data_IF_893863104364
#
_entry.id   IF_893863104364
#
_cell.length_a   1.000
_cell.length_b   1.000
_cell.length_c   1.000
_cell.angle_alpha   90.00
_cell.angle_beta   90.00
_cell.angle_gamma   90.00
#
_symmetry.space_group_name_H-M   'P 1'
#
loop_
_entity.id
_entity.type
_entity.pdbx_description
1 polymer ?
#
# COMPACT_ATOMS: atom_id res chain seq x y z
N UNK A 1 57.87 -26.84 11.31
CA UNK A 1 56.65 -28.42 11.46
C UNK A 1 55.46 -28.34 11.33
N UNK A 2 54.95 -28.77 10.26
CA UNK A 2 53.91 -29.29 10.00
C UNK A 2 52.89 -29.92 10.34
N UNK A 3 52.12 -29.44 10.78
CA UNK A 3 50.76 -30.25 12.00
C UNK A 3 49.55 -31.28 10.88
N UNK A 4 49.92 -32.47 10.67
CA UNK A 4 49.33 -33.40 10.21
C UNK A 4 47.78 -33.17 10.76
N UNK A 5 46.90 -32.11 11.15
CA UNK A 5 45.84 -32.36 12.06
C UNK A 5 44.83 -32.21 10.94
N UNK A 6 44.06 -32.51 10.57
CA UNK A 6 43.15 -31.87 9.22
C UNK A 6 41.52 -30.71 9.95
N UNK A 7 41.90 -31.16 11.43
CA UNK A 7 40.82 -30.31 11.63
C UNK A 7 41.56 -28.35 11.82
N UNK A 8 42.66 -28.36 12.10
CA UNK A 8 44.01 -27.18 12.09
C UNK A 8 43.76 -26.53 10.79
N UNK A 9 44.05 -27.46 9.80
CA UNK A 9 43.83 -27.04 8.22
C UNK A 9 42.80 -26.88 7.81
N UNK A 10 41.34 -26.60 8.59
CA UNK A 10 40.24 -26.36 8.30
C UNK A 10 39.98 -24.40 9.02
N UNK A 11 40.12 -24.57 10.38
CA UNK A 11 40.49 -23.56 11.28
C UNK A 11 41.83 -22.60 10.73
N UNK A 12 42.81 -22.80 9.82
CA UNK A 12 43.35 -21.87 9.33
C UNK A 12 43.22 -21.58 7.40
N UNK A 13 42.36 -21.93 6.73
CA UNK A 13 42.29 -22.20 5.57
C UNK A 13 41.19 -21.35 5.64
N UNK A 14 40.39 -21.02 6.76
CA UNK A 14 39.04 -20.06 6.79
C UNK A 14 39.56 -18.63 6.91
N UNK A 15 40.50 -18.46 6.27
CA UNK A 15 41.10 -16.77 6.29
C UNK A 15 39.35 -15.72 6.34
N UNK A 16 39.29 -15.12 7.21
CA UNK A 16 38.61 -14.19 7.16
C UNK A 16 38.34 -13.26 5.89
N UNK A 17 37.41 -12.97 5.58
CA UNK A 17 37.05 -11.25 5.19
C UNK A 17 37.96 -11.14 3.68
N UNK A 18 38.99 -11.95 3.16
CA UNK A 18 39.42 -11.80 2.12
C UNK A 18 39.50 -12.72 0.94
N UNK A 19 38.32 -13.51 0.63
CA UNK A 19 38.29 -13.60 -0.64
C UNK A 19 37.27 -13.08 -1.33
N UNK A 20 38.13 -11.64 -2.25
CA UNK A 20 37.65 -11.39 -3.36
C UNK A 20 38.62 -12.15 -4.39
N UNK A 21 37.46 -12.90 -5.02
CA UNK A 21 38.09 -12.92 -6.31
C UNK A 21 38.49 -12.40 -7.02
N UNK A 22 39.57 -12.30 -7.40
CA UNK A 22 40.16 -11.81 -8.22
C UNK A 22 40.04 -11.84 -9.83
N UNK A 23 39.42 -12.48 -9.91
CA UNK A 23 38.48 -12.47 -11.50
C UNK A 23 37.40 -11.80 -11.60
N UNK A 24 38.05 -10.45 -12.72
CA UNK A 24 37.58 -9.40 -12.66
C UNK A 24 37.42 -7.92 -11.88
N UNK A 25 38.73 -7.66 -11.60
CA UNK A 25 39.67 -6.66 -11.89
C UNK A 25 39.68 -5.99 -12.63
N UNK A 26 38.85 -5.96 -13.66
CA UNK A 26 39.08 -5.70 -15.23
C UNK A 26 38.22 -4.73 -15.63
N UNK A 27 38.76 -3.06 -15.70
CA UNK A 27 38.75 -2.33 -16.37
C UNK A 27 37.34 -1.41 -15.82
N UNK A 28 37.71 -1.33 -14.91
CA UNK A 28 36.23 -0.25 -14.24
C UNK A 28 36.71 1.29 -15.60
N UNK A 29 36.62 1.39 -16.94
CA UNK A 29 36.81 2.28 -17.93
C UNK A 29 36.28 3.68 -17.60
N UNK A 30 36.94 4.91 -17.56
CA UNK A 30 36.64 6.16 -17.27
C UNK A 30 34.94 6.27 -18.41
N UNK A 31 35.28 5.53 -18.89
CA UNK A 31 33.37 5.72 -19.93
C UNK A 31 32.37 4.96 -19.28
N UNK A 32 32.82 3.78 -18.38
CA UNK A 32 31.50 3.51 -17.46
C UNK A 32 31.27 3.86 -16.48
N UNK A 33 32.08 4.53 -15.69
CA UNK A 33 32.14 5.45 -14.75
C UNK A 33 31.21 6.61 -15.35
N UNK A 34 31.39 7.29 -16.22
CA UNK A 34 30.57 8.09 -16.73
C UNK A 34 29.35 8.07 -17.01
N UNK A 35 29.06 6.81 -17.62
CA UNK A 35 27.82 6.46 -17.81
C UNK A 35 26.90 5.77 -16.48
N UNK A 36 27.43 5.69 -15.48
CA UNK A 36 27.17 5.32 -13.92
C UNK A 36 26.74 6.70 -13.58
N UNK A 37 27.75 7.70 -13.69
CA UNK A 37 27.15 9.39 -13.44
C UNK A 37 25.90 9.88 -14.00
N UNK A 38 26.27 9.76 -15.36
CA UNK A 38 24.99 10.25 -16.58
C UNK A 38 23.64 9.27 -16.45
N UNK A 39 23.57 8.01 -15.80
CA UNK A 39 22.20 7.43 -15.41
C UNK A 39 21.82 7.81 -15.22
N UNK A 40 20.29 7.99 -15.61
CA UNK A 40 18.95 8.47 -14.59
C UNK A 40 18.74 8.20 -13.65
N UNK A 41 18.48 9.02 -12.73
CA UNK A 41 17.87 8.16 -11.14
C UNK A 41 17.28 7.13 -11.31
N UNK A 42 17.34 6.21 -10.52
CA UNK A 42 17.13 4.61 -10.63
C UNK A 42 15.53 5.10 -9.97
N UNK A 43 14.55 4.64 -11.12
CA UNK A 43 13.07 4.73 -10.67
C UNK A 43 12.73 3.53 -9.38
N UNK A 44 11.54 4.26 -8.75
CA UNK A 44 11.23 3.23 -7.60
C UNK A 44 11.08 1.84 -8.14
N UNK A 45 10.32 1.39 -9.20
CA UNK A 45 10.49 0.19 -9.63
C UNK A 45 11.58 -0.62 -9.62
N UNK A 46 13.32 0.05 -9.90
CA UNK A 46 14.36 -0.83 -10.01
C UNK A 46 14.92 -0.66 -8.58
N UNK A 47 14.17 0.03 -7.58
CA UNK A 47 15.45 -0.01 -6.07
C UNK A 47 14.38 -0.49 -4.91
N UNK A 48 13.08 -0.88 -5.46
CA UNK A 48 11.74 -1.93 -4.84
C UNK A 48 11.36 -1.31 -3.72
N UNK A 49 11.49 0.05 -3.52
CA UNK A 49 11.64 1.14 -2.25
C UNK A 49 10.30 1.95 -2.93
N UNK A 50 9.09 1.45 -1.86
CA UNK A 50 7.86 2.78 -1.88
C UNK A 50 8.23 4.10 -1.65
N UNK A 51 7.83 5.14 -3.04
CA UNK A 51 7.83 6.14 -2.88
C UNK A 51 5.98 6.91 -2.61
N UNK A 52 6.41 8.05 -1.95
CA UNK A 52 5.07 8.99 -1.97
C UNK A 52 3.56 9.11 -2.88
N UNK A 53 4.60 8.88 -4.27
CA UNK A 53 3.80 9.08 -5.42
C UNK A 53 3.62 7.86 -5.84
N UNK A 54 3.97 6.46 -5.78
CA UNK A 54 3.31 5.10 -5.72
C UNK A 54 2.44 4.86 -4.45
N UNK A 55 2.31 5.64 -3.46
CA UNK A 55 1.06 5.45 -2.37
C UNK A 55 0.10 5.83 -2.72
N UNK A 56 0.46 7.32 -3.46
CA UNK A 56 -0.95 8.42 -3.52
C UNK A 56 -1.66 7.26 -4.52
N UNK A 57 -0.77 6.69 -5.94
CA UNK A 57 -1.32 6.37 -6.83
C UNK A 57 -2.05 5.07 -6.43
N UNK A 58 -1.49 4.19 -5.83
CA UNK A 58 -1.98 2.63 -5.35
C UNK A 58 -3.17 2.96 -4.49
N UNK A 59 -3.45 3.69 -3.57
CA UNK A 59 -4.54 3.99 -2.96
C UNK A 59 -5.69 4.83 -3.71
N UNK A 60 -5.28 5.65 -4.81
CA UNK A 60 -6.27 6.56 -5.82
C UNK A 60 -6.81 5.42 -6.57
N UNK A 61 -5.85 4.65 -7.12
CA UNK A 61 -6.32 3.16 -7.94
C UNK A 61 -7.42 2.43 -7.19
N UNK A 62 -7.45 1.98 -5.86
CA UNK A 62 -8.04 1.00 -4.98
C UNK A 62 -9.55 1.65 -4.77
N UNK A 63 -9.32 3.03 -4.32
CA UNK A 63 -10.61 3.99 -3.95
C UNK A 63 -11.57 4.08 -5.67
N UNK A 64 -10.68 4.06 -6.34
CA UNK A 64 -11.42 4.09 -7.74
C UNK A 64 -12.18 2.71 -7.98
N UNK A 65 -11.59 1.53 -7.91
CA UNK A 65 -11.99 0.77 -8.15
C UNK A 65 -13.25 -0.02 -7.30
N UNK A 66 -13.31 0.46 -5.70
CA UNK A 66 -14.12 0.49 -4.94
C UNK A 66 -16.03 1.46 -4.97
N UNK A 67 -15.20 2.60 -5.69
CA UNK A 67 -16.26 3.66 -5.88
C UNK A 67 -17.17 3.02 -7.10
N UNK A 68 -16.33 2.60 -8.25
CA UNK A 68 -16.61 2.03 -9.19
C UNK A 68 -18.08 0.72 -9.16
N UNK A 69 -16.89 0.03 -8.73
CA UNK A 69 -17.80 -1.24 -7.81
C UNK A 69 -19.44 -0.80 -6.96
N UNK A 70 -18.84 -0.12 -6.65
CA UNK A 70 -19.91 0.70 -5.49
C UNK A 70 -21.45 1.03 -6.17
N UNK A 71 -20.87 1.96 -7.39
CA UNK A 71 -21.93 2.74 -8.33
C UNK A 71 -22.61 1.47 -9.03
N UNK A 72 -21.76 0.79 -9.77
CA UNK A 72 -22.37 -0.76 -10.28
C UNK A 72 -23.49 -1.43 -9.29
N UNK A 73 -23.14 -1.46 -8.02
CA UNK A 73 -23.97 -2.36 -6.94
C UNK A 73 -25.43 -1.63 -6.50
N UNK A 74 -24.80 0.10 -6.61
CA UNK A 74 -26.29 0.93 -6.06
C UNK A 74 -27.28 1.01 -7.22
N UNK A 75 -27.08 0.42 -8.50
CA UNK A 75 -28.07 0.85 -9.80
C UNK A 75 -27.99 -0.55 -9.79
N UNK A 76 -27.91 -1.56 -9.79
CA UNK A 76 -28.45 -2.72 -9.85
C UNK A 76 -29.09 -3.39 -9.38
N UNK A 77 -29.35 -3.01 -7.88
CA UNK A 77 -30.59 -3.56 -6.92
C UNK A 77 -30.12 -4.62 -6.58
N UNK A 78 -29.20 -5.05 -6.50
CA UNK A 78 -28.31 -6.68 -5.87
C UNK A 78 -29.24 -6.90 -4.44
N UNK A 79 -30.25 -7.07 -4.60
CA UNK A 79 -30.77 -7.53 -2.98
C UNK A 79 -29.68 -8.21 -1.80
N UNK A 80 -30.38 -8.84 -0.99
CA UNK A 80 -29.35 -9.04 0.71
C UNK A 80 -28.72 -10.02 0.11
N UNK A 81 -28.35 -10.85 -0.81
CA UNK A 81 -27.26 -11.89 -1.37
C UNK A 81 -26.20 -11.35 -1.16
N UNK A 82 -26.22 -10.16 -2.27
CA UNK A 82 -25.02 -9.40 -3.14
C UNK A 82 -24.66 -8.61 -1.51
N UNK A 83 -25.19 -8.04 -0.65
CA UNK A 83 -24.70 -7.86 0.31
C UNK A 83 -23.93 -8.23 1.30
N UNK A 84 -24.40 -9.67 1.91
CA UNK A 84 -23.71 -10.81 2.60
C UNK A 84 -22.76 -11.07 2.25
N UNK A 85 -22.36 -11.77 0.38
CA UNK A 85 -21.19 -11.72 -0.02
C UNK A 85 -20.34 -10.77 -0.26
N UNK A 86 -20.38 -9.50 -0.52
CA UNK A 86 -19.09 -8.31 0.05
C UNK A 86 -18.90 -8.00 1.79
N UNK A 87 -19.75 -8.34 2.35
CA UNK A 87 -19.86 -7.96 3.79
C UNK A 87 -19.28 -9.39 4.44
N UNK A 88 -19.78 -10.42 3.67
CA UNK A 88 -18.58 -11.62 4.47
C UNK A 88 -17.39 -12.18 3.69
N UNK A 89 -17.51 -12.27 2.48
CA UNK A 89 -16.44 -12.07 2.06
C UNK A 89 -15.18 -11.11 1.72
N UNK A 90 -15.74 -9.94 1.82
CA UNK A 90 -14.70 -9.10 2.14
C UNK A 90 -14.33 -8.75 3.89
N UNK A 91 -15.20 -9.28 4.77
CA UNK A 91 -14.39 -9.70 6.13
C UNK A 91 -13.56 -10.96 6.27
N UNK A 92 -13.72 -12.17 5.48
CA UNK A 92 -12.59 -13.40 4.90
C UNK A 92 -11.70 -12.53 4.71
N UNK A 93 -11.60 -12.34 3.53
CA UNK A 93 -10.47 -11.52 2.59
C UNK A 93 -9.73 -10.19 3.22
N UNK A 94 -10.28 -9.75 4.11
CA UNK A 94 -9.55 -9.00 5.07
C UNK A 94 -8.66 -9.47 6.45
N UNK A 95 -9.28 -10.58 6.42
CA UNK A 95 -8.75 -11.43 8.08
C UNK A 95 -7.40 -12.41 6.78
N UNK A 96 -7.46 -13.05 5.64
CA UNK A 96 -6.65 -13.33 5.08
C UNK A 96 -5.71 -12.36 4.57
N UNK A 97 -5.90 -11.15 4.54
CA UNK A 97 -4.68 -10.38 4.16
C UNK A 97 -4.08 -10.18 5.22
N UNK A 98 -4.89 -9.79 6.39
CA UNK A 98 -4.14 -9.19 7.50
C UNK A 98 -3.37 -10.54 8.13
N UNK A 99 -3.49 -11.35 8.40
CA UNK A 99 -2.74 -12.78 8.68
C UNK A 99 -1.36 -12.56 7.93
N UNK A 100 -1.60 -12.54 6.37
CA UNK A 100 -0.48 -12.60 5.54
C UNK A 100 0.65 -11.55 5.90
N UNK A 101 1.79 -12.64 5.41
CA UNK A 101 3.24 -11.58 5.94
C UNK A 101 3.49 -11.03 4.56
N UNK A 102 2.88 -11.37 3.29
CA UNK A 102 3.35 -10.59 2.18
C UNK A 102 1.65 -10.49 1.52
N UNK A 103 2.04 -8.81 0.97
CA UNK A 103 0.71 -8.15 0.68
C UNK A 103 0.33 -8.75 -1.14
N UNK A 104 -0.31 -9.33 -1.35
CA UNK A 104 -0.69 -10.11 -2.49
C UNK A 104 -1.30 -8.82 -3.75
N UNK A 105 -1.47 -8.02 -4.28
CA UNK A 105 -2.07 -7.17 -4.86
C UNK A 105 -3.46 -7.42 -5.41
N UNK A 106 -3.75 -8.84 -5.93
CA UNK A 106 -5.02 -9.38 -6.35
C UNK A 106 -5.55 -9.16 -5.04
N UNK A 107 -5.40 -9.61 -4.01
CA UNK A 107 -6.26 -9.72 -2.77
C UNK A 107 -7.20 -8.27 -3.00
N UNK A 108 -6.08 -7.46 -2.68
CA UNK A 108 -6.41 -6.26 -2.06
C UNK A 108 -7.24 -5.96 -2.88
N UNK A 109 -6.96 -5.65 -4.13
CA UNK A 109 -8.45 -5.53 -5.03
C UNK A 109 -9.63 -6.08 -5.07
N UNK A 110 -9.36 -7.69 -4.69
CA UNK A 110 -10.65 -7.74 -5.18
C UNK A 110 -11.58 -7.98 -3.15
N UNK A 111 -10.42 -7.71 -2.46
CA UNK A 111 -11.32 -6.80 -1.29
C UNK A 111 -11.68 -5.58 -1.54
N UNK A 112 -11.48 -4.49 -2.20
CA UNK A 112 -11.85 -3.40 -2.39
C UNK A 112 -13.29 -3.62 -2.80
N UNK A 113 -13.22 -4.30 -4.13
CA UNK A 113 -14.33 -4.77 -4.99
C UNK A 113 -15.65 -5.36 -4.24
N UNK A 114 -15.21 -6.52 -2.87
CA UNK A 114 -16.26 -6.58 -2.57
C UNK A 114 -17.10 -5.60 -1.57
N UNK A 115 -15.89 -4.50 -0.85
CA UNK A 115 -16.34 -3.62 -0.29
C UNK A 115 -17.06 -2.79 -0.78
N UNK A 116 -16.62 -2.53 -2.15
CA UNK A 116 -17.53 -1.64 -2.93
C UNK A 116 -19.36 -2.09 -3.27
N UNK A 117 -18.67 -3.73 -3.62
CA UNK A 117 -20.18 -3.84 -3.59
C UNK A 117 -21.09 -3.93 -2.32
N UNK A 118 -20.44 -4.22 -0.94
CA UNK A 118 -21.36 -4.50 0.08
C UNK A 118 -21.98 -2.94 0.21
N UNK A 119 -21.35 -1.47 0.04
CA UNK A 119 -21.05 -0.22 0.69
C UNK A 119 -22.49 0.23 -0.89
N UNK A 120 -22.59 -0.13 -2.25
CA UNK A 120 -23.38 -0.15 -3.26
C UNK A 120 -24.37 -0.86 -2.61
N UNK A 121 -24.53 -1.41 -2.13
CA UNK A 121 -26.36 -2.11 -1.66
C UNK A 121 -26.60 -1.28 -0.46
N UNK A 122 -25.83 -0.82 0.35
CA UNK A 122 -26.29 -0.36 1.80
C UNK A 122 -26.90 0.91 1.36
N UNK A 123 -25.59 1.82 0.03
CA UNK A 123 -26.08 2.59 -0.52
C UNK A 123 -27.64 3.24 -1.01
N UNK A 124 -28.13 1.95 -2.14
CA UNK A 124 -28.99 1.36 -2.30
C UNK A 124 -30.22 1.58 -1.38
N UNK A 125 -30.06 1.26 -0.68
CA UNK A 125 -31.35 0.85 0.87
C UNK A 125 -31.12 1.91 1.58
N UNK A 126 -30.27 3.33 2.02
CA UNK A 126 -30.48 4.47 2.23
C UNK A 126 -30.82 5.30 1.30
N UNK A 127 -30.98 5.02 -0.10
CA UNK A 127 -31.38 5.94 -1.52
C UNK A 127 -32.93 6.10 -1.24
N UNK A 128 -33.64 4.63 -0.99
CA UNK A 128 -35.05 4.70 -0.68
C UNK A 128 -35.32 5.47 0.31
N UNK A 129 -34.46 5.31 1.25
CA UNK A 129 -34.85 6.10 2.71
C UNK A 129 -35.19 8.06 2.76
N UNK A 130 -33.61 7.90 2.10
CA UNK A 130 -33.55 8.91 2.04
C UNK A 130 -33.07 9.26 0.37
N UNK A 131 -33.87 10.05 -0.41
CA UNK A 131 -33.22 10.14 -2.09
C UNK A 131 -31.98 11.75 -1.92
N UNK A 132 -31.32 10.93 -2.03
CA UNK A 132 -29.87 12.17 -2.36
C UNK A 132 -28.76 12.14 -1.08
N UNK A 133 -29.05 11.25 -0.49
CA UNK A 133 -28.12 11.83 0.86
C UNK A 133 -26.92 10.76 0.43
N UNK A 134 -26.77 9.71 -0.64
CA UNK A 134 -25.78 9.04 -1.53
C UNK A 134 -24.69 9.63 -1.89
N UNK A 135 -25.24 10.83 -2.84
CA UNK A 135 -24.72 11.23 -3.87
C UNK A 135 -23.95 12.42 -3.03
N UNK A 136 -24.22 13.02 -2.37
CA UNK A 136 -23.67 14.33 -0.91
C UNK A 136 -22.48 13.34 -0.50
N UNK A 137 -22.68 12.24 0.28
CA UNK A 137 -22.07 11.50 1.20
C UNK A 137 -20.60 10.89 0.10
N UNK A 138 -21.01 10.62 -1.33
CA UNK A 138 -20.01 10.14 -2.10
C UNK A 138 -19.06 11.29 -2.19
N UNK A 139 -19.90 12.74 -2.95
CA UNK A 139 -19.04 14.01 -3.21
C UNK A 139 -18.11 14.10 -2.02
N UNK A 140 -18.82 14.03 -0.89
CA UNK A 140 -17.79 15.16 0.71
C UNK A 140 -16.87 14.08 0.86
N UNK A 141 -16.81 12.60 0.53
CA UNK A 141 -15.89 11.75 1.06
C UNK A 141 -15.03 12.10 -0.31
N UNK A 142 -15.40 11.83 -2.22
CA UNK A 142 -14.10 12.42 -2.51
C UNK A 142 -13.56 13.65 -2.24
N UNK A 143 -13.91 14.79 -1.81
CA UNK A 143 -13.18 16.21 -1.82
C UNK A 143 -12.66 15.84 -0.56
N UNK A 144 -12.88 15.17 0.61
CA UNK A 144 -11.50 14.62 1.88
C UNK A 144 -10.57 14.43 1.11
N UNK A 145 -11.24 13.41 0.36
CA UNK A 145 -9.87 12.23 -0.20
C UNK A 145 -8.53 13.23 -1.25
N UNK A 146 -9.37 13.62 -1.95
CA UNK A 146 -8.84 14.26 -2.94
C UNK A 146 -8.04 15.44 -2.10
N UNK A 147 -8.03 16.24 -1.33
CA UNK A 147 -7.87 17.36 -0.38
C UNK A 147 -7.00 16.73 0.69
N UNK A 148 -6.92 15.72 1.47
CA UNK A 148 -5.95 14.76 1.92
C UNK A 148 -4.59 14.43 1.04
N UNK A 149 -4.78 13.77 -0.84
CA UNK A 149 -4.25 13.69 -1.36
C UNK A 149 -3.25 14.66 -2.34
N UNK A 150 -4.11 15.73 -2.22
CA UNK A 150 -3.19 16.77 -2.55
C UNK A 150 -2.42 17.53 -1.48
N UNK A 151 -2.64 17.63 -0.30
CA UNK A 151 -2.21 18.08 0.82
C UNK A 151 -0.95 17.37 1.02
N UNK A 152 -0.98 16.04 0.92
CA UNK A 152 0.55 14.95 1.15
C UNK A 152 1.47 14.85 -0.24
N UNK A 153 0.65 15.15 -1.58
CA UNK A 153 1.49 15.63 -3.01
C UNK A 153 2.50 16.92 -2.74
N UNK A 154 1.37 17.90 -1.92
CA UNK A 154 1.86 18.97 -2.08
C UNK A 154 3.46 19.25 -1.09
N UNK A 155 3.78 18.05 -0.14
CA UNK A 155 4.55 17.99 0.66
C UNK A 155 4.59 18.75 1.84
N UNK A 156 3.45 19.79 1.76
CA UNK A 156 3.20 20.28 3.24
C UNK A 156 2.92 19.80 4.45
N UNK A 157 2.12 18.54 4.35
CA UNK A 157 1.27 18.33 5.33
C UNK A 157 2.53 16.73 4.80
N UNK A 158 2.97 16.74 6.23
CA UNK A 158 3.50 15.35 6.95
C UNK A 158 2.91 14.57 8.20
N UNK A 159 2.72 13.33 8.20
CA UNK A 159 2.44 12.43 9.52
C UNK A 159 3.87 12.65 10.48
N UNK A 160 3.55 13.68 11.14
CA UNK A 160 4.81 13.80 12.38
C UNK A 160 4.40 13.39 13.20
N UNK A 161 4.84 12.90 14.40
CA UNK A 161 4.10 12.63 15.91
C UNK A 161 3.52 13.72 16.60
N UNK A 162 3.97 14.98 16.41
CA UNK A 162 2.98 15.81 16.73
C UNK A 162 1.75 16.10 15.92
N UNK A 163 1.78 15.62 14.89
CA UNK A 163 0.45 15.65 14.53
C UNK A 163 -0.59 14.43 14.90
N UNK A 164 -0.01 13.21 15.15
CA UNK A 164 -0.37 12.17 15.26
C UNK A 164 -1.60 12.58 16.83
N UNK A 165 -0.71 13.01 17.93
CA UNK A 165 -0.84 13.62 19.04
C UNK A 165 -2.24 14.77 19.10
N UNK A 166 -2.24 15.21 18.27
CA UNK A 166 -2.93 16.23 17.93
C UNK A 166 -4.19 15.59 17.49
N UNK A 167 -4.40 14.76 16.64
CA UNK A 167 -5.59 13.95 15.52
C UNK A 167 -5.41 12.93 17.00
N UNK A 168 -5.41 12.09 17.46
CA UNK A 168 -5.24 11.42 18.87
C UNK A 168 -6.30 12.10 20.29
N UNK A 169 -5.53 13.50 20.04
CA UNK A 169 -6.94 13.78 21.06
C UNK A 169 -8.10 14.22 21.00
N UNK A 170 -7.74 15.24 19.48
CA UNK A 170 -9.16 15.33 18.71
C UNK A 170 -9.79 14.09 18.37
N UNK A 171 -9.47 13.40 18.19
CA UNK A 171 -10.19 11.53 18.24
C UNK A 171 -11.12 11.39 19.54
N UNK A 172 -10.07 11.38 20.56
CA UNK A 172 -10.74 11.15 21.69
C UNK A 172 -11.87 11.55 22.35
N UNK A 173 -11.75 13.74 21.92
CA UNK A 173 -12.52 14.29 22.51
C UNK A 173 -14.23 14.14 21.41
N UNK A 174 -14.13 13.76 20.21
CA UNK A 174 -15.21 13.45 19.37
C UNK A 174 -15.85 12.78 20.15
N UNK A 175 -15.15 11.32 20.20
CA UNK A 175 -15.56 10.42 20.78
C UNK A 175 -16.14 10.38 22.21
N UNK A 176 -16.00 11.86 22.98
CA UNK A 176 -16.31 11.91 24.42
C UNK A 176 -17.73 12.83 24.43
N UNK A 177 -17.37 13.81 23.32
CA UNK A 177 -18.70 14.56 23.13
C UNK A 177 -19.40 14.92 22.14
N UNK A 178 -19.33 13.63 20.84
CA UNK A 178 -20.10 13.46 19.55
C UNK A 178 -21.14 12.61 19.46
#
# INVERSE_FOLDING_TARGET
MQSSNPVLGRAFNQRGYAAMDTTTTSDVSADQLERTFNAPAASSMRTGRMTIDDVITRTGILFAVLVAVGAVAWTSNLGGGALMLGVFGGFILAMVISFGKTVRPPLVIAYAALEGLALGVISHIYNEIYSGIVVQAVVATLAAFTGVLFAYKSGRVRATPKFQRALMGAAIGYLILG
#
